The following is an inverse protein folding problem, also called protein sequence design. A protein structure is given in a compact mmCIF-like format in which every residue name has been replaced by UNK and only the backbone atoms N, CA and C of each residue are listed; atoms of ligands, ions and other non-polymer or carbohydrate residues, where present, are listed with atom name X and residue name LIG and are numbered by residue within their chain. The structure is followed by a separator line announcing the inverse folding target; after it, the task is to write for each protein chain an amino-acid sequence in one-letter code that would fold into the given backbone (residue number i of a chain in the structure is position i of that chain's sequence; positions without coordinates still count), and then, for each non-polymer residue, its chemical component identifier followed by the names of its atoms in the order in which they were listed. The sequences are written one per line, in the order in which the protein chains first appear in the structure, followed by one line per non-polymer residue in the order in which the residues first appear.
data_IF_339174164098
#
_entry.id   IF_339174164098
#
_cell.length_a   1.000
_cell.length_b   1.000
_cell.length_c   1.000
_cell.angle_alpha   90.00
_cell.angle_beta   90.00
_cell.angle_gamma   90.00
#
_symmetry.space_group_name_H-M   'P 1'
#
loop_
_entity.id
_entity.type
_entity.pdbx_description
1 polymer ?
#
# COMPACT_ATOMS: atom_id res chain seq x y z
N UNK A 1 -23.98 10.56 11.82
CA UNK A 1 -22.59 10.05 11.41
C UNK A 1 -21.50 9.82 12.29
N UNK A 2 -21.28 10.68 13.44
CA UNK A 2 -20.23 10.66 14.54
C UNK A 2 -20.25 8.93 14.94
N UNK A 3 -21.25 8.21 14.54
CA UNK A 3 -21.13 6.94 15.35
C UNK A 3 -21.27 6.19 14.52
N UNK A 4 -21.14 5.97 13.15
CA UNK A 4 -20.76 5.66 12.03
C UNK A 4 -19.01 5.15 12.00
N UNK A 5 -18.39 3.93 11.37
CA UNK A 5 -16.65 4.10 11.43
C UNK A 5 -15.95 4.07 12.75
N UNK A 6 -16.49 4.24 13.53
CA UNK A 6 -15.95 3.98 15.15
C UNK A 6 -15.04 2.60 15.05
N UNK A 7 -15.69 1.48 14.84
CA UNK A 7 -15.13 0.02 15.17
C UNK A 7 -15.30 -0.20 13.97
N UNK A 8 -13.52 -1.03 13.82
CA UNK A 8 -13.25 -1.67 13.07
C UNK A 8 -12.26 -2.89 13.10
N UNK A 9 -12.33 -3.71 12.40
CA UNK A 9 -11.97 -4.84 12.08
C UNK A 9 -11.10 -5.66 10.72
N UNK A 10 -9.48 -5.58 11.31
CA UNK A 10 -8.86 -6.16 10.43
C UNK A 10 -8.59 -7.62 10.27
N UNK A 11 -9.69 -8.21 9.34
CA UNK A 11 -9.67 -9.59 9.41
C UNK A 11 -8.85 -10.25 8.00
N UNK A 12 -7.86 -11.25 8.68
CA UNK A 12 -6.95 -11.53 7.57
C UNK A 12 -5.77 -12.10 8.46
N UNK A 13 -4.41 -11.85 7.04
CA UNK A 13 -3.22 -12.19 8.11
C UNK A 13 -2.42 -11.78 9.67
N UNK A 14 -2.45 -12.13 10.48
CA UNK A 14 -1.78 -11.51 11.76
C UNK A 14 -0.54 -11.25 11.67
N UNK A 15 0.08 -9.91 12.74
CA UNK A 15 1.46 -10.11 11.87
C UNK A 15 2.24 -10.69 11.95
N UNK A 16 3.56 -10.30 10.60
CA UNK A 16 4.65 -11.47 10.86
C UNK A 16 4.40 -13.34 9.44
N UNK A 17 3.04 -13.31 9.85
CA UNK A 17 2.09 -14.44 9.01
C UNK A 17 2.14 -14.81 7.25
N UNK A 18 2.25 -13.02 6.68
CA UNK A 18 1.97 -13.05 5.45
C UNK A 18 2.65 -11.10 5.10
N UNK A 19 2.98 -11.21 3.91
CA UNK A 19 3.52 -9.87 3.18
C UNK A 19 2.09 -9.11 3.24
N UNK A 20 0.92 -9.78 3.30
CA UNK A 20 -0.47 -8.37 3.27
C UNK A 20 -0.15 -8.28 5.03
N UNK A 21 0.27 -8.55 5.90
CA UNK A 21 -0.04 -8.71 7.46
C UNK A 21 1.03 -7.44 7.80
N UNK A 22 2.14 -6.66 6.94
CA UNK A 22 2.55 -5.41 6.78
C UNK A 22 1.75 -4.66 6.41
N UNK A 23 0.52 -4.53 5.18
CA UNK A 23 -0.55 -3.50 5.18
C UNK A 23 -1.37 -3.63 6.08
N UNK A 24 -1.76 -4.77 6.74
CA UNK A 24 -3.41 -5.01 7.82
C UNK A 24 -2.20 -3.96 9.47
N UNK A 25 -1.14 -4.27 9.49
CA UNK A 25 -0.25 -3.32 10.72
C UNK A 25 -0.40 -2.02 9.89
N UNK A 26 -0.04 -1.05 9.21
CA UNK A 26 -0.24 0.21 8.75
C UNK A 26 -1.47 0.73 8.98
N UNK A 27 -2.87 -0.52 8.34
CA UNK A 27 -3.83 0.30 8.84
C UNK A 27 -4.10 0.17 9.83
N UNK A 28 -3.93 -0.92 11.05
CA UNK A 28 -4.01 -1.31 12.33
C UNK A 28 -3.69 0.14 13.56
N UNK A 29 -2.00 0.55 13.09
CA UNK A 29 -1.78 1.86 13.36
C UNK A 29 -2.60 3.17 13.43
N UNK A 30 -2.87 2.87 12.10
CA UNK A 30 -3.17 4.42 11.65
C UNK A 30 -4.50 4.55 12.64
N UNK A 31 -5.81 3.50 12.71
CA UNK A 31 -6.88 3.31 12.89
C UNK A 31 -6.62 3.52 14.82
N UNK A 32 -6.00 3.09 15.52
CA UNK A 32 -5.32 3.36 16.42
C UNK A 32 -4.67 5.17 16.89
N UNK A 33 -4.09 5.38 16.07
CA UNK A 33 -3.88 6.71 15.71
C UNK A 33 -5.12 7.83 16.02
N UNK A 34 -5.98 7.70 15.17
CA UNK A 34 -7.41 8.32 15.06
C UNK A 34 -7.98 7.99 15.70
N UNK A 35 -7.97 7.11 16.90
CA UNK A 35 -9.12 6.96 18.05
C UNK A 35 -9.94 5.77 18.13
N UNK A 36 -10.01 5.11 16.73
CA UNK A 36 -11.05 3.87 16.61
C UNK A 36 -10.46 2.94 17.28
N UNK A 37 -11.80 2.12 17.56
CA UNK A 37 -11.34 0.74 18.20
C UNK A 37 -11.74 -0.24 16.76
N UNK A 38 -9.93 -0.77 16.91
CA UNK A 38 -9.52 -1.89 16.19
C UNK A 38 -9.52 -3.31 16.82
N UNK A 39 -9.86 -4.31 16.32
CA UNK A 39 -9.52 -5.46 16.45
C UNK A 39 -8.72 -5.84 15.12
N UNK A 40 -7.91 -6.79 15.30
CA UNK A 40 -7.26 -7.27 14.44
C UNK A 40 -7.04 -8.85 14.53
N UNK A 41 -7.80 -9.46 13.87
CA UNK A 41 -8.06 -11.08 13.63
C UNK A 41 -7.46 -11.82 12.63
N UNK A 42 -7.25 -13.02 13.25
CA UNK A 42 -6.67 -14.26 11.98
C UNK A 42 -8.20 -14.92 11.41
N UNK A 43 -8.36 -15.26 10.01
CA UNK A 43 -9.73 -15.95 9.42
C UNK A 43 -9.67 -17.33 9.95
N UNK A 44 -10.27 -17.60 10.90
CA UNK A 44 -10.48 -19.05 11.80
C UNK A 44 -12.25 -19.27 11.76
N UNK A 45 -12.23 -20.54 12.01
CA UNK A 45 -13.62 -20.90 11.96
C UNK A 45 -14.38 -20.43 12.90
N UNK A 46 -13.67 -20.61 14.57
CA UNK A 46 -14.29 -20.38 16.04
C UNK A 46 -13.54 -19.13 16.03
N UNK A 47 -13.37 -17.84 15.37
CA UNK A 47 -12.84 -16.63 16.07
C UNK A 47 -14.51 -15.93 16.60
N UNK A 48 -14.07 -16.21 17.58
CA UNK A 48 -15.63 -15.47 18.62
C UNK A 48 -15.61 -14.27 19.02
N UNK A 49 -15.36 -13.51 18.13
CA UNK A 49 -15.64 -11.92 18.09
C UNK A 49 -17.16 -11.59 18.74
N UNK A 50 -16.70 -10.19 19.23
CA UNK A 50 -18.36 -9.94 19.65
C UNK A 50 -18.46 -8.55 18.80
N UNK A 51 -19.09 -8.96 17.52
CA UNK A 51 -19.04 -7.90 16.41
C UNK A 51 -20.31 -6.76 16.80
N UNK A 52 -20.45 -5.66 16.84
CA UNK A 52 -20.79 -5.05 16.99
C UNK A 52 -21.59 -4.33 15.54
N UNK A 53 -22.76 -3.98 15.71
CA UNK A 53 -23.51 -3.51 14.67
C UNK A 53 -22.61 -1.85 13.92
N UNK A 54 -22.64 -1.87 12.74
CA UNK A 54 -21.46 -0.92 12.05
C UNK A 54 -20.17 -1.00 12.10
N UNK A 55 -19.50 -2.33 12.36
CA UNK A 55 -18.04 -2.57 12.42
C UNK A 55 -17.97 -2.49 10.90
N UNK A 56 -16.84 -1.79 10.72
CA UNK A 56 -16.20 -1.93 9.33
C UNK A 56 -14.83 -3.06 9.12
N UNK A 57 -15.11 -3.92 8.52
CA UNK A 57 -14.20 -4.67 7.91
C UNK A 57 -13.42 -4.41 6.60
N UNK A 58 -12.11 -4.70 7.49
CA UNK A 58 -10.87 -4.74 6.39
C UNK A 58 -10.39 -5.77 5.59
N UNK A 59 -10.73 -6.49 5.02
CA UNK A 59 -10.81 -7.55 4.90
C UNK A 59 -9.72 -8.09 3.03
N UNK A 60 -9.19 -9.45 2.75
CA UNK A 60 -8.43 -9.93 1.99
C UNK A 60 -9.23 -11.22 1.46
N UNK A 61 -9.33 -11.36 -0.09
CA UNK A 61 -9.98 -12.46 -0.01
C UNK A 61 -9.36 -13.50 -0.38
N UNK A 62 -8.40 -13.66 0.41
CA UNK A 62 -7.40 -15.11 0.32
C UNK A 62 -7.76 -15.46 1.92
N UNK A 63 -7.94 -15.04 2.80
CA UNK A 63 -8.01 -14.92 4.05
C UNK A 63 -9.62 -14.30 4.78
N UNK A 64 -10.96 -14.31 3.52
CA UNK A 64 -12.14 -13.84 4.55
C UNK A 64 -13.48 -15.06 4.04
N UNK A 65 -12.32 -16.35 3.88
CA UNK A 65 -13.50 -17.37 4.42
C UNK A 65 -14.48 -17.68 5.69
N UNK A 66 -14.12 -17.21 6.54
CA UNK A 66 -14.69 -17.03 8.28
C UNK A 66 -15.37 -15.77 8.87
N UNK A 67 -15.35 -15.03 7.74
CA UNK A 67 -15.73 -12.94 8.23
C UNK A 67 -16.80 -13.87 8.30
N UNK A 68 -17.51 -12.71 9.44
CA UNK A 68 -19.12 -12.39 9.37
C UNK A 68 -19.69 -11.74 8.59
N UNK A 69 -20.27 -12.13 8.02
CA UNK A 69 -21.44 -11.47 6.62
C UNK A 69 -22.64 -10.88 7.22
N UNK A 70 -22.92 -9.70 7.95
CA UNK A 70 -24.03 -9.02 8.50
C UNK A 70 -24.28 -7.84 7.82
N UNK A 71 -25.88 -7.53 7.34
CA UNK A 71 -26.50 -6.54 6.89
C UNK A 71 -25.99 -5.62 6.88
N UNK A 72 -25.94 -5.35 8.96
CA UNK A 72 -25.39 -3.95 9.72
C UNK A 72 -23.98 -3.89 9.61
N UNK A 73 -22.84 -4.56 8.92
CA UNK A 73 -21.61 -3.79 8.69
C UNK A 73 -21.04 -4.04 7.58
N UNK A 74 -19.74 -3.27 7.30
CA UNK A 74 -19.29 -2.20 6.21
C UNK A 74 -18.03 -3.37 6.07
N UNK A 75 -17.61 -3.39 4.54
CA UNK A 75 -16.89 -4.36 4.23
C UNK A 75 -16.22 -3.28 2.88
N UNK A 76 -14.68 -3.41 3.05
CA UNK A 76 -13.93 -3.20 2.58
C UNK A 76 -13.10 -4.36 1.81
N UNK A 77 -13.19 -4.60 0.73
CA UNK A 77 -13.43 -5.79 0.24
C UNK A 77 -11.79 -5.74 -0.84
N UNK A 78 -10.75 -6.37 -0.85
CA UNK A 78 -9.57 -6.15 -1.63
C UNK A 78 -9.30 -7.94 -2.04
N UNK A 79 -9.36 -8.18 -3.25
CA UNK A 79 -9.86 -9.29 -4.05
C UNK A 79 -10.78 -10.69 -3.23
N UNK A 80 -11.19 -9.86 -3.09
CA UNK A 80 -13.17 -10.95 -2.53
C UNK A 80 -14.34 -11.13 -3.32
N UNK A 81 -14.36 -11.78 -3.26
CA UNK A 81 -16.20 -12.26 -4.09
C UNK A 81 -16.66 -11.19 -3.59
N UNK A 82 -17.31 -10.26 -4.47
CA UNK A 82 -18.71 -9.18 -3.79
C UNK A 82 -20.17 -10.15 -3.79
N UNK A 83 -19.72 -11.13 -4.65
CA UNK A 83 -21.38 -11.74 -5.25
C UNK A 83 -21.39 -12.72 -3.78
N UNK A 84 -20.76 -13.12 -2.99
CA UNK A 84 -20.73 -13.57 -1.60
C UNK A 84 -21.06 -13.17 -0.47
N UNK A 85 -21.00 -11.71 -0.96
CA UNK A 85 -21.05 -10.67 0.57
C UNK A 85 -22.92 -10.65 0.31
N UNK A 86 -22.93 -9.89 -0.94
CA UNK A 86 -24.34 -9.78 -1.16
C UNK A 86 -25.78 -10.80 -1.08
N UNK A 87 -24.73 -11.68 -1.90
CA UNK A 87 -25.84 -13.55 -1.23
C UNK A 87 -26.14 -14.04 0.55
N UNK A 88 -24.98 -13.38 1.09
CA UNK A 88 -25.31 -13.28 2.71
C UNK A 88 -26.21 -11.96 2.78
N UNK A 89 -26.62 -10.96 2.16
CA UNK A 89 -27.60 -9.63 2.29
C UNK A 89 -26.86 -8.85 2.70
N UNK A 90 -25.77 -8.48 2.61
CA UNK A 90 -25.00 -7.47 3.21
C UNK A 90 -25.39 -6.63 1.75
N UNK A 91 -25.65 -5.26 2.12
CA UNK A 91 -26.31 -4.45 1.45
C UNK A 91 -25.40 -3.77 0.73
N UNK A 92 -25.21 -3.43 -0.85
CA UNK A 92 -24.38 -3.02 -1.54
C UNK A 92 -23.62 -1.70 -1.63
N UNK A 93 -24.22 -0.97 -0.76
CA UNK A 93 -24.02 0.58 0.17
C UNK A 93 -22.89 0.18 1.06
N UNK A 94 -22.96 -1.25 1.66
CA UNK A 94 -22.38 -1.36 2.86
C UNK A 94 -20.91 -2.37 1.88
N UNK A 95 -20.71 -2.53 0.69
CA UNK A 95 -19.28 -2.61 0.33
C UNK A 95 -18.68 -1.91 -0.37
N UNK A 96 -17.62 -1.92 -0.47
CA UNK A 96 -16.40 -1.11 -0.54
C UNK A 96 -15.19 -1.59 -1.16
N UNK A 97 -15.09 -1.33 -2.80
CA UNK A 97 -13.50 -2.54 -3.34
C UNK A 97 -12.35 -1.66 -3.50
N UNK A 98 -11.18 -2.41 -2.75
CA UNK A 98 -10.47 -1.64 -3.23
C UNK A 98 -9.23 -2.09 -4.01
N UNK A 99 -8.92 -1.33 -4.84
CA UNK A 99 -7.86 -1.80 -5.87
C UNK A 99 -6.35 -0.50 -6.03
N UNK A 100 -5.39 -2.08 -5.96
CA UNK A 100 -4.24 -1.00 -5.52
C UNK A 100 -3.50 -0.96 -7.10
N UNK A 101 -4.13 -0.82 -8.42
CA UNK A 101 -3.15 -1.07 -10.01
C UNK A 101 -4.21 0.28 -10.12
N UNK A 102 -3.11 0.62 -11.10
CA UNK A 102 -3.15 1.74 -12.45
C UNK A 102 -5.16 1.34 -12.92
N UNK A 103 -5.63 2.48 -12.69
CA UNK A 103 -6.85 2.17 -13.65
C UNK A 103 -6.75 2.46 -15.00
N UNK A 104 -5.31 2.94 -15.60
CA UNK A 104 -5.12 2.72 -17.10
C UNK A 104 -4.38 1.28 -17.43
N UNK A 105 -4.73 0.72 -17.08
CA UNK A 105 -4.63 -1.04 -17.13
C UNK A 105 -5.72 -1.37 -17.52
N UNK A 106 -6.42 -1.21 -18.94
CA UNK A 106 -7.57 -1.68 -19.68
C UNK A 106 -7.59 -3.13 -19.63
N UNK A 107 -7.18 -3.75 -19.15
CA UNK A 107 -7.25 -5.48 -18.92
C UNK A 107 -7.10 -5.85 -17.65
N UNK A 108 -7.39 -5.54 -16.66
CA UNK A 108 -7.55 -6.09 -15.45
C UNK A 108 -7.91 -7.59 -15.11
N UNK A 109 -8.65 -7.76 -16.79
CA UNK A 109 -8.87 -9.59 -16.57
C UNK A 109 -7.82 -10.16 -17.08
N UNK A 110 -6.38 -10.16 -17.28
CA UNK A 110 -5.65 -11.09 -17.37
C UNK A 110 -4.71 -10.87 -16.38
N UNK A 111 -3.92 -12.27 -16.34
CA UNK A 111 -3.43 -13.28 -15.21
C UNK A 111 -2.40 -11.99 -14.88
N UNK A 112 -2.38 -11.78 -13.26
CA UNK A 112 -1.91 -11.00 -12.26
C UNK A 112 -0.71 -12.46 -11.90
N UNK A 113 0.28 -13.06 -12.09
CA UNK A 113 0.91 -13.97 -10.85
C UNK A 113 0.44 -15.08 -11.44
N UNK A 114 0.02 -15.58 -12.41
CA UNK A 114 -0.53 -16.72 -13.40
C UNK A 114 -2.08 -16.96 -12.95
N UNK A 115 -2.82 -16.17 -11.94
CA UNK A 115 -3.87 -16.13 -11.95
C UNK A 115 -4.96 -15.22 -12.64
N UNK A 116 -6.10 -15.94 -12.93
CA UNK A 116 -6.84 -14.56 -13.45
C UNK A 116 -7.40 -13.95 -12.50
N UNK A 117 -7.34 -12.63 -12.40
CA UNK A 117 -7.62 -11.29 -11.96
C UNK A 117 -9.35 -11.16 -11.50
N UNK A 118 -10.13 -11.41 -13.05
CA UNK A 118 -11.36 -11.06 -13.11
C UNK A 118 -12.05 -11.83 -12.22
N UNK A 119 -11.55 -13.30 -11.43
CA UNK A 119 -11.43 -14.07 -10.39
C UNK A 119 -12.45 -13.34 -9.00
N UNK A 120 -12.09 -11.96 -9.06
CA UNK A 120 -11.50 -11.42 -7.96
C UNK A 120 -12.22 -9.96 -8.15
N UNK A 121 -12.13 -9.36 -9.61
CA UNK A 121 -13.14 -8.37 -10.01
C UNK A 121 -14.16 -8.98 -10.85
N UNK A 122 -15.19 -8.72 -10.52
CA UNK A 122 -16.42 -8.79 -10.93
C UNK A 122 -16.62 -7.46 -12.06
N UNK A 123 -16.98 -7.54 -13.11
CA UNK A 123 -17.26 -6.55 -14.03
C UNK A 123 -18.30 -5.57 -13.81
N UNK A 124 -18.70 -5.54 -12.91
CA UNK A 124 -20.30 -4.75 -12.37
C UNK A 124 -20.08 -3.72 -12.74
N UNK A 125 -19.04 -3.08 -12.80
CA UNK A 125 -18.70 -1.34 -12.66
C UNK A 125 -17.68 -0.74 -13.74
N UNK A 126 -18.66 -0.08 -14.06
CA UNK A 126 -17.74 0.95 -15.33
C UNK A 126 -16.90 1.33 -14.53
N UNK A 127 -15.51 1.97 -15.60
CA UNK A 127 -13.95 2.62 -14.95
C UNK A 127 -14.53 4.40 -14.60
N UNK A 128 -16.27 4.63 -14.71
CA UNK A 128 -16.98 5.81 -14.64
C UNK A 128 -17.32 5.78 -13.03
N UNK A 129 -17.12 5.06 -12.67
CA UNK A 129 -17.88 4.62 -11.51
C UNK A 129 -16.36 4.12 -10.07
N UNK A 130 -15.46 4.72 -10.81
CA UNK A 130 -14.33 4.24 -9.84
C UNK A 130 -13.64 5.77 -9.22
N UNK A 131 -12.88 5.97 -7.74
CA UNK A 131 -12.80 6.65 -7.07
C UNK A 131 -10.93 6.82 -7.11
N UNK A 132 -9.91 7.44 -7.60
CA UNK A 132 -9.19 7.66 -7.61
C UNK A 132 -8.56 8.56 -6.44
N UNK A 133 -8.47 7.54 -5.46
CA UNK A 133 -7.41 8.88 -4.24
C UNK A 133 -6.60 9.65 -4.43
N UNK A 134 -5.57 8.81 -5.30
CA UNK A 134 -4.61 9.70 -5.68
C UNK A 134 -4.16 10.23 -6.23
N UNK A 135 -5.22 11.26 -6.98
CA UNK A 135 -5.29 11.89 -8.44
C UNK A 135 -6.64 12.71 -8.36
N UNK A 136 -7.88 12.56 -7.51
CA UNK A 136 -9.13 13.06 -7.70
C UNK A 136 -9.39 13.72 -6.49
N UNK A 137 -9.54 14.65 -5.77
CA UNK A 137 -10.09 15.08 -4.75
C UNK A 137 -11.78 14.52 -4.73
N UNK A 138 -11.94 13.47 -3.83
CA UNK A 138 -13.20 12.68 -3.70
C UNK A 138 -14.01 13.71 -3.83
N UNK A 139 -15.15 14.07 -4.63
CA UNK A 139 -16.16 15.40 -5.53
C UNK A 139 -16.89 14.72 -6.64
N UNK A 140 -16.54 13.54 -7.43
CA UNK A 140 -16.84 14.22 -8.95
C UNK A 140 -17.51 12.87 -9.48
N UNK A 141 -17.04 11.44 -9.21
CA UNK A 141 -17.31 9.99 -9.65
C UNK A 141 -17.08 9.47 -8.37
N UNK A 142 -18.05 9.02 -7.50
CA UNK A 142 -18.08 8.50 -6.76
C UNK A 142 -18.68 6.99 -6.76
N UNK A 143 -18.01 5.70 -7.51
CA UNK A 143 -18.23 4.14 -7.57
C UNK A 143 -17.89 3.43 -6.67
N UNK A 144 -18.56 2.21 -6.44
CA UNK A 144 -18.26 1.71 -5.30
C UNK A 144 -16.91 0.96 -5.23
N UNK A 145 -15.82 1.62 -5.81
CA UNK A 145 -14.38 0.82 -5.91
C UNK A 145 -13.42 2.38 -5.64
N UNK A 146 -12.83 2.48 -4.63
CA UNK A 146 -11.77 2.59 -4.11
C UNK A 146 -10.16 2.50 -5.09
N UNK A 147 -9.56 2.72 -6.06
CA UNK A 147 -8.38 3.16 -6.12
C UNK A 147 -7.32 4.15 -5.42
N UNK A 148 -6.22 2.90 -5.13
CA UNK A 148 -5.25 3.49 -4.05
C UNK A 148 -4.29 2.66 -4.08
N UNK A 149 -3.03 3.62 -4.41
CA UNK A 149 -1.82 2.11 -3.98
C UNK A 149 -1.74 2.09 -2.48
N UNK A 150 -0.60 1.07 -2.21
CA UNK A 150 -0.60 0.58 -0.77
C UNK A 150 0.61 1.99 -0.27
N UNK A 151 0.48 2.49 1.46
CA UNK A 151 1.46 3.15 1.92
C UNK A 151 2.39 2.95 2.73
N UNK A 152 2.74 3.93 3.12
CA UNK A 152 3.85 3.92 4.11
C UNK A 152 3.71 3.24 5.34
N UNK A 153 3.86 2.59 6.35
CA UNK A 153 3.67 2.15 7.40
C UNK A 153 3.82 3.30 8.65
N UNK A 154 4.71 4.52 8.44
CA UNK A 154 4.80 5.38 9.27
C UNK A 154 3.71 6.26 8.97
N UNK A 155 3.58 6.17 10.92
CA UNK A 155 2.49 7.81 10.95
C UNK A 155 2.84 9.18 10.32
N UNK A 156 2.00 10.32 10.30
CA UNK A 156 2.49 11.60 9.73
C UNK A 156 3.29 11.85 10.68
N UNK A 157 3.19 12.34 12.03
CA UNK A 157 4.43 12.51 12.66
C UNK A 157 5.75 11.95 13.04
N UNK A 158 6.11 10.54 12.48
CA UNK A 158 7.09 9.84 12.36
C UNK A 158 7.56 10.05 10.74
N UNK A 159 7.06 10.26 9.86
CA UNK A 159 7.72 10.73 8.56
C UNK A 159 8.17 12.69 8.99
N UNK A 160 7.87 13.08 9.44
CA UNK A 160 7.85 14.37 9.95
C UNK A 160 9.51 14.11 10.90
N UNK A 161 9.20 13.47 11.85
CA UNK A 161 10.45 12.94 12.25
C UNK A 161 11.78 12.91 11.67
N UNK A 162 11.96 11.84 10.89
CA UNK A 162 12.83 11.93 9.72
C UNK A 162 12.57 12.49 8.45
N UNK A 163 12.05 13.39 8.18
CA UNK A 163 11.83 14.83 7.27
C UNK A 163 12.98 15.74 8.39
N UNK A 164 12.62 16.02 9.39
CA UNK A 164 13.78 16.96 10.45
C UNK A 164 15.16 16.44 10.79
N UNK A 165 14.75 14.75 10.62
CA UNK A 165 16.28 14.38 10.81
C UNK A 165 16.87 13.71 9.66
N UNK A 166 16.38 14.37 8.63
CA UNK A 166 17.10 13.86 7.46
C UNK A 166 18.73 13.43 7.29
N UNK A 167 19.86 14.95 7.31
CA UNK A 167 21.09 15.41 7.25
C UNK A 167 21.69 14.17 8.21
N UNK A 168 20.86 13.75 9.56
CA UNK A 168 21.53 12.59 10.24
C UNK A 168 21.51 11.67 9.67
N UNK A 169 19.99 10.75 9.73
CA UNK A 169 19.63 9.62 8.66
C UNK A 169 20.93 9.39 7.81
N UNK A 170 21.49 10.57 6.96
CA UNK A 170 22.37 10.31 5.87
C UNK A 170 23.44 9.93 6.29
N UNK A 171 24.00 10.23 7.51
CA UNK A 171 25.23 10.47 7.85
C UNK A 171 25.22 8.67 8.49
N UNK A 172 24.17 8.30 9.04
CA UNK A 172 24.33 6.49 9.40
C UNK A 172 25.32 6.02 8.34
N UNK A 173 26.22 4.66 8.80
CA UNK A 173 27.24 4.04 8.64
C UNK A 173 26.21 3.23 7.53
N UNK A 174 27.12 3.11 6.22
CA UNK A 174 26.30 2.29 5.33
C UNK A 174 27.16 0.87 5.40
N UNK A 175 25.96 0.06 5.30
CA UNK A 175 26.83 -1.46 5.76
C UNK A 175 26.36 -2.13 4.46
N UNK A 176 25.22 -1.97 3.84
CA UNK A 176 25.07 -2.90 2.55
C UNK A 176 23.74 -2.16 1.58
N UNK A 177 22.90 -3.13 1.73
CA UNK A 177 21.84 -3.35 0.69
C UNK A 177 20.77 -4.19 0.80
N UNK A 178 19.89 -3.58 1.74
CA UNK A 178 19.15 -4.25 2.09
C UNK A 178 17.80 -3.98 1.49
N UNK A 179 16.96 -5.10 1.22
CA UNK A 179 15.42 -5.38 0.19
C UNK A 179 14.20 -6.08 1.49
N UNK A 180 13.78 -4.95 1.48
CA UNK A 180 12.47 -5.49 2.80
C UNK A 180 11.34 -5.96 2.11
N UNK A 181 10.98 -6.90 2.21
CA UNK A 181 9.85 -7.59 1.26
C UNK A 181 10.26 -9.14 0.88
N UNK A 182 9.21 -9.54 0.09
CA UNK A 182 9.45 -11.03 -0.94
C UNK A 182 10.56 -10.34 -2.00
N UNK A 183 11.46 -11.67 -1.91
CA UNK A 183 12.79 -11.41 -2.96
C UNK A 183 12.58 -12.58 -3.67
N UNK A 184 12.35 -12.13 -4.94
CA UNK A 184 12.18 -12.94 -5.81
C UNK A 184 12.28 -12.81 -7.48
N UNK A 185 12.46 -13.30 -8.34
CA UNK A 185 12.26 -12.79 -9.75
C UNK A 185 13.72 -11.79 -9.75
N UNK A 186 12.59 -10.53 -10.66
CA UNK A 186 13.71 -9.06 -11.34
C UNK A 186 14.56 -9.06 -9.64
N UNK A 187 13.36 -8.94 -8.49
CA UNK A 187 14.89 -8.68 -7.26
C UNK A 187 15.69 -9.81 -6.98
N UNK A 188 15.83 -10.66 -7.32
CA UNK A 188 17.05 -11.75 -7.23
C UNK A 188 18.00 -10.91 -8.50
N UNK A 189 17.32 -10.93 -9.74
CA UNK A 189 17.94 -10.64 -10.70
C UNK A 189 19.16 -9.24 -10.54
N UNK A 190 18.80 -8.57 -9.98
CA UNK A 190 18.97 -6.83 -9.32
C UNK A 190 19.94 -7.19 -8.32
N UNK A 191 19.51 -8.23 -7.35
CA UNK A 191 21.00 -8.48 -6.56
C UNK A 191 22.11 -9.34 -6.74
N UNK A 192 21.76 -9.84 -7.82
CA UNK A 192 23.02 -10.01 -8.73
C UNK A 192 23.78 -9.19 -9.57
N UNK A 193 22.80 -8.52 -10.54
CA UNK A 193 23.66 -7.44 -11.03
C UNK A 193 24.44 -6.64 -9.58
N UNK A 194 23.76 -6.17 -8.55
CA UNK A 194 24.89 -5.75 -7.72
C UNK A 194 25.97 -6.01 -7.56
N UNK A 195 26.12 -7.63 -7.00
CA UNK A 195 27.40 -8.09 -7.26
C UNK A 195 29.02 -7.90 -7.98
N UNK A 196 28.25 -7.18 -9.35
CA UNK A 196 29.19 -6.63 -10.09
C UNK A 196 30.11 -5.50 -9.43
N UNK A 197 29.61 -4.79 -8.92
CA UNK A 197 29.75 -3.18 -8.12
C UNK A 197 30.47 -3.61 -6.54
N UNK A 198 30.37 -4.79 -6.38
CA UNK A 198 31.03 -5.29 -4.93
C UNK A 198 29.49 -5.59 -4.12
N UNK A 199 28.69 -5.06 -4.62
CA UNK A 199 27.31 -4.95 -3.16
C UNK A 199 26.98 -5.92 -2.86
N UNK A 200 26.60 -6.86 -1.88
CA UNK A 200 26.00 -7.73 -1.22
C UNK A 200 24.54 -7.24 -0.75
N UNK A 201 23.48 -7.86 -2.06
CA UNK A 201 21.94 -7.47 -1.74
C UNK A 201 21.97 -8.61 -0.47
N UNK A 202 21.11 -7.85 0.83
CA UNK A 202 20.64 -8.69 1.58
C UNK A 202 19.23 -8.60 1.48
N UNK A 203 18.11 -9.99 1.46
CA UNK A 203 16.83 -10.22 1.66
C UNK A 203 16.63 -10.11 3.12
N UNK A 204 15.67 -9.23 3.44
CA UNK A 204 14.54 -9.33 4.93
C UNK A 204 13.70 -9.10 5.06
N UNK A 205 12.94 -9.63 5.58
CA UNK A 205 10.99 -9.31 6.06
C UNK A 205 11.04 -10.84 4.73
N UNK A 206 9.48 -10.50 4.35
CA UNK A 206 8.79 -11.58 3.45
C UNK A 206 8.29 -13.07 4.15
N UNK A 207 8.57 -13.81 3.79
CA UNK A 207 8.97 -15.32 4.33
C UNK A 207 9.86 -15.65 5.05
N UNK A 208 10.54 -14.86 4.74
CA UNK A 208 11.89 -15.33 5.56
C UNK A 208 11.81 -15.23 6.76
N UNK A 209 12.70 -15.93 7.73
CA UNK A 209 12.45 -16.30 9.15
C UNK A 209 12.81 -15.35 10.22
N UNK A 210 13.20 -13.58 9.68
CA UNK A 210 13.25 -12.72 10.35
C UNK A 210 11.83 -11.72 10.18
N UNK A 211 11.46 -11.50 11.43
CA UNK A 211 9.96 -11.30 11.80
C UNK A 211 11.07 -9.38 12.27
N UNK A 212 11.06 -8.55 11.09
CA UNK A 212 11.75 -7.13 11.42
C UNK A 212 10.52 -6.15 12.27
N UNK A 213 10.83 -5.77 12.76
CA UNK A 213 10.12 -4.21 13.25
C UNK A 213 10.03 -3.11 12.75
N UNK A 214 9.13 -2.09 12.42
CA UNK A 214 8.98 -0.97 12.21
C UNK A 214 10.54 -0.59 11.99
N UNK A 215 10.97 -0.47 13.18
CA UNK A 215 12.39 -0.09 13.53
C UNK A 215 13.37 -0.45 13.15
N UNK A 216 13.57 -2.21 12.76
CA UNK A 216 14.24 -2.56 12.40
C UNK A 216 14.32 -2.16 10.68
N UNK A 217 13.37 -2.34 10.58
CA UNK A 217 13.02 -2.28 9.20
C UNK A 217 13.58 -0.49 8.45
N UNK A 218 13.31 0.06 9.36
CA UNK A 218 13.64 1.50 8.62
C UNK A 218 15.32 1.44 9.08
N UNK A 219 15.94 1.57 10.07
CA UNK A 219 17.28 0.85 10.23
C UNK A 219 18.21 0.33 8.96
N UNK A 220 17.62 -0.80 8.89
CA UNK A 220 18.55 -1.53 7.76
C UNK A 220 18.13 -0.51 6.23
N UNK A 221 17.22 -0.05 6.09
CA UNK A 221 17.07 1.28 5.15
C UNK A 221 17.75 1.99 4.87
N UNK A 222 17.79 2.80 6.13
CA UNK A 222 18.81 4.01 6.34
C UNK A 222 19.83 3.82 6.30
N UNK A 223 20.34 2.62 6.80
CA UNK A 223 22.03 1.75 6.59
C UNK A 223 22.25 1.69 5.26
N UNK A 224 21.02 1.12 4.93
CA UNK A 224 21.51 1.07 2.97
C UNK A 224 22.43 2.14 2.25
N UNK A 225 23.12 2.12 1.39
CA UNK A 225 24.07 2.15 0.13
C UNK A 225 22.57 3.43 -0.45
N UNK A 226 21.93 2.93 -1.22
CA UNK A 226 20.18 3.15 -1.48
C UNK A 226 19.18 1.95 -1.15
N UNK A 227 18.39 2.43 -1.35
CA UNK A 227 16.91 1.78 -0.78
C UNK A 227 15.96 1.82 -2.65
N UNK A 228 16.07 0.29 -2.61
CA UNK A 228 15.53 0.04 -4.14
C UNK A 228 14.07 -0.58 -4.05
N UNK A 229 12.78 0.10 -4.66
CA UNK A 229 11.75 -0.79 -4.81
C UNK A 229 11.44 -0.89 -6.42
N UNK A 230 12.74 -2.32 -6.70
CA UNK A 230 12.68 -2.72 -7.87
C UNK A 230 11.06 -3.60 -7.80
N UNK A 231 10.42 -3.48 -9.06
CA UNK A 231 9.50 -4.28 -9.66
C UNK A 231 9.55 -5.61 -10.08
N UNK A 232 8.82 -6.62 -10.41
CA UNK A 232 8.49 -7.99 -11.34
C UNK A 232 8.30 -7.38 -12.78
N UNK A 233 8.38 -7.69 -13.56
CA UNK A 233 8.27 -7.38 -15.05
C UNK A 233 6.47 -7.20 -15.07
N UNK A 234 5.50 -7.91 -14.62
CA UNK A 234 3.99 -7.96 -14.72
C UNK A 234 3.54 -7.25 -13.53
N UNK A 235 4.46 -6.23 -12.68
CA UNK A 235 3.90 -5.26 -11.65
C UNK A 235 3.93 -4.05 -12.53
N UNK A 236 5.38 -3.89 -13.50
CA UNK A 236 5.56 -2.54 -14.81
C UNK A 236 4.23 -2.44 -15.48
N UNK A 237 4.03 -3.56 -16.10
CA UNK A 237 3.18 -4.30 -16.86
C UNK A 237 1.83 -3.34 -16.23
N UNK A 238 1.30 -3.59 -15.38
CA UNK A 238 0.06 -3.49 -14.69
C UNK A 238 0.00 -2.17 -13.59
N UNK A 239 1.25 -0.89 -13.83
CA UNK A 239 1.60 0.12 -13.25
C UNK A 239 1.35 0.13 -11.49
N UNK A 240 1.71 -0.85 -10.92
CA UNK A 240 1.69 -1.56 -9.61
C UNK A 240 2.81 -0.56 -8.89
N UNK A 241 2.11 0.44 -7.82
CA UNK A 241 3.18 1.47 -6.86
C UNK A 241 3.21 0.83 -5.96
N UNK A 242 4.03 -0.20 -5.41
CA UNK A 242 4.34 -0.77 -4.10
C UNK A 242 4.39 -0.08 -3.08
N UNK A 243 4.20 -0.38 -1.27
CA UNK A 243 4.44 0.21 -0.64
C UNK A 243 5.36 0.70 -0.28
N UNK A 244 6.35 0.00 -0.84
CA UNK A 244 7.88 0.03 -0.76
C UNK A 244 8.68 1.40 -1.16
N UNK A 245 7.93 2.09 -2.05
CA UNK A 245 9.05 3.08 -2.61
C UNK A 245 8.42 3.99 -1.47
N UNK A 246 7.11 4.04 -1.08
CA UNK A 246 6.33 5.07 0.22
C UNK A 246 7.43 4.54 1.36
N UNK A 247 7.67 3.23 1.67
CA UNK A 247 8.56 3.17 2.79
C UNK A 247 9.61 4.18 2.69
N UNK A 248 10.57 3.78 1.57
CA UNK A 248 11.90 3.65 1.28
C UNK A 248 12.20 5.21 1.56
N UNK A 249 11.12 6.22 0.82
CA UNK A 249 11.11 7.59 0.60
C UNK A 249 10.52 7.92 2.12
N UNK A 250 9.77 7.61 3.14
CA UNK A 250 9.13 8.25 4.10
C UNK A 250 10.30 7.56 5.62
N UNK A 251 11.53 6.72 5.14
CA UNK A 251 12.25 6.28 6.29
C UNK A 251 13.64 7.02 6.20
N UNK A 252 13.55 8.08 5.16
CA UNK A 252 14.63 8.94 4.68
C UNK A 252 15.68 8.67 3.71
N UNK A 253 15.32 7.67 2.82
CA UNK A 253 16.21 7.02 1.88
C UNK A 253 15.69 8.08 0.46
N UNK A 254 15.87 8.12 -0.76
CA UNK A 254 16.02 8.99 -1.80
C UNK A 254 15.36 7.21 -2.67
N UNK A 255 14.33 7.77 -3.45
CA UNK A 255 13.72 6.45 -4.27
C UNK A 255 14.40 5.75 -5.41
N UNK A 256 14.45 4.94 -5.89
CA UNK A 256 15.32 4.48 -6.58
C UNK A 256 14.39 3.11 -7.49
N UNK A 257 13.75 3.00 -8.26
CA UNK A 257 13.27 1.99 -8.82
C UNK A 257 13.24 1.90 -10.43
N UNK A 258 13.08 0.52 -10.94
CA UNK A 258 12.58 0.28 -12.08
C UNK A 258 11.43 0.34 -12.92
N UNK A 259 10.20 1.01 -12.30
CA UNK A 259 8.84 1.17 -12.48
C UNK A 259 8.70 2.31 -13.15
N UNK A 260 8.65 2.53 -14.59
CA UNK A 260 8.36 4.01 -14.74
C UNK A 260 6.74 4.45 -14.46
N UNK A 261 5.62 3.75 -13.65
CA UNK A 261 4.53 3.90 -13.47
C UNK A 261 5.21 4.67 -11.66
N UNK A 262 5.75 4.41 -11.60
CA UNK A 262 5.83 5.27 -10.05
C UNK A 262 6.84 6.08 -10.15
N UNK A 263 7.65 6.88 -11.38
CA UNK A 263 8.01 7.79 -11.79
C UNK A 263 6.64 9.15 -12.39
N UNK A 264 6.17 8.27 -13.03
CA UNK A 264 4.78 8.82 -13.26
C UNK A 264 3.79 9.51 -12.13
N UNK A 265 3.75 8.31 -11.45
CA UNK A 265 3.01 8.79 -10.12
C UNK A 265 3.50 9.74 -9.21
N UNK A 266 5.33 10.01 -9.13
CA UNK A 266 6.08 11.02 -8.29
C UNK A 266 5.73 12.31 -8.84
N UNK A 267 5.90 12.44 -10.22
CA UNK A 267 5.91 13.08 -11.54
C UNK A 267 5.87 14.70 -10.77
N UNK A 268 5.01 14.97 -9.97
CA UNK A 268 4.49 16.56 -9.74
C UNK A 268 5.19 16.72 -8.61
N UNK A 269 5.92 15.88 -7.75
CA UNK A 269 6.70 15.63 -6.32
C UNK A 269 7.89 15.80 -6.25
N UNK A 270 8.14 14.70 -6.86
CA UNK A 270 9.77 14.50 -6.87
C UNK A 270 10.15 14.62 -8.59
N UNK A 271 11.84 15.37 -8.13
CA UNK A 271 13.27 15.61 -9.07
C UNK A 271 13.85 13.73 -9.25
N UNK A 272 14.41 14.36 -10.41
CA UNK A 272 15.81 13.51 -10.67
C UNK A 272 16.49 13.11 -9.08
N UNK A 273 16.71 14.30 -8.11
CA UNK A 273 17.23 13.99 -7.30
C UNK A 273 16.68 13.16 -6.26
N UNK A 274 15.90 13.27 -6.03
CA UNK A 274 14.57 12.73 -5.16
C UNK A 274 13.89 11.44 -5.19
N UNK A 275 13.81 10.91 -6.68
CA UNK A 275 13.41 9.77 -7.36
C UNK A 275 13.94 9.31 -8.49
N UNK A 276 15.18 7.99 -8.73
CA UNK A 276 15.90 7.96 -9.78
C UNK A 276 14.84 6.61 -10.11
N UNK A 277 14.03 7.00 -11.54
CA UNK A 277 13.54 5.66 -12.28
C UNK A 277 14.73 5.48 -13.56
N UNK A 278 14.61 4.30 -13.73
CA UNK A 278 15.67 3.62 -14.78
C UNK A 278 15.29 2.08 -15.09
N UNK A 279 14.66 1.94 -16.22
CA UNK A 279 14.22 0.09 -16.45
C UNK A 279 15.85 -0.71 -16.83
N UNK A 280 16.69 -0.08 -17.06
CA UNK A 280 18.20 -0.64 -17.27
C UNK A 280 18.72 -0.65 -15.77
N UNK A 281 19.37 -1.59 -15.73
CA UNK A 281 19.68 -2.04 -13.84
C UNK A 281 20.97 -1.55 -13.80
N UNK A 282 22.01 -1.32 -14.74
CA UNK A 282 23.74 -0.33 -15.05
C UNK A 282 22.98 1.06 -14.51
N UNK A 283 22.37 1.69 -15.63
CA UNK A 283 21.93 3.32 -15.48
C UNK A 283 21.07 3.14 -13.87
N UNK A 284 20.39 2.39 -13.58
CA UNK A 284 19.86 3.19 -12.25
C UNK A 284 20.70 2.84 -11.03
N UNK A 285 21.78 1.86 -11.13
CA UNK A 285 22.89 1.37 -10.33
C UNK A 285 23.93 2.49 -10.37
N UNK A 286 24.10 2.78 -10.98
CA UNK A 286 25.36 4.12 -11.10
C UNK A 286 24.70 5.37 -11.32
N UNK A 287 23.41 5.87 -11.14
CA UNK A 287 22.20 6.95 -10.82
C UNK A 287 21.90 6.98 -9.43
N UNK A 288 22.04 5.79 -8.71
CA UNK A 288 21.53 6.08 -7.42
C UNK A 288 22.75 5.82 -6.62
N UNK A 289 24.01 5.33 -7.38
CA UNK A 289 25.48 5.52 -6.44
C UNK A 289 26.05 6.97 -6.35
N UNK A 290 25.91 7.75 -7.68
CA UNK A 290 25.64 9.05 -7.91
C UNK A 290 25.62 9.83 -6.79
N UNK A 291 23.81 9.90 -6.42
CA UNK A 291 22.47 10.21 -5.72
C UNK A 291 23.43 10.42 -4.90
N UNK A 292 23.90 8.77 -4.00
CA UNK A 292 24.23 8.85 -2.74
C UNK A 292 25.16 10.07 -2.35
N UNK A 293 26.35 9.88 -2.91
CA UNK A 293 27.52 10.66 -2.82
C UNK A 293 26.97 12.32 -2.96
N UNK A 294 25.70 13.06 -3.76
CA UNK A 294 25.33 13.97 -3.66
C UNK A 294 23.82 14.30 -3.43
N UNK A 295 23.42 13.79 -1.70
CA UNK A 295 22.17 14.28 -2.01
C UNK A 295 21.68 15.26 -2.18
N UNK A 296 20.45 15.55 -2.25
CA UNK A 296 19.29 17.26 -2.47
C UNK A 296 18.72 16.71 -1.55
N UNK A 297 18.78 17.53 0.06
CA UNK A 297 18.20 17.18 1.11
C UNK A 297 16.73 18.42 0.72
N UNK A 298 17.10 19.36 0.10
CA UNK A 298 15.51 20.15 -0.32
C UNK A 298 14.71 18.93 -1.00
N UNK A 299 14.98 18.57 -2.37
CA UNK A 299 13.94 18.02 -2.73
C UNK A 299 13.71 16.41 -2.26
N UNK A 300 14.38 16.18 -1.65
CA UNK A 300 13.96 14.58 -1.01
C UNK A 300 13.17 14.99 0.45
N UNK A 301 13.09 15.72 1.14
CA UNK A 301 11.78 16.45 1.99
C UNK A 301 10.76 16.85 1.26
N UNK A 302 10.56 17.62 -0.06
CA UNK A 302 9.90 17.67 -1.08
C UNK A 302 8.70 16.46 -1.22
N UNK A 303 9.65 15.31 -1.58
CA UNK A 303 8.88 14.02 -1.63
C UNK A 303 8.55 13.67 -0.21
N UNK A 304 9.44 13.33 0.93
CA UNK A 304 8.83 12.99 1.81
C UNK A 304 7.12 13.66 2.06
N UNK A 305 7.62 14.84 2.57
CA UNK A 305 6.12 15.94 2.60
C UNK A 305 4.77 14.99 1.84
N UNK A 306 4.90 14.70 0.47
CA UNK A 306 3.75 14.29 0.04
C UNK A 306 3.39 12.88 0.02
N UNK A 307 4.76 12.20 0.54
CA UNK A 307 4.13 10.87 1.28
C UNK A 307 3.59 10.78 3.01
N UNK A 308 4.00 12.34 3.56
CA UNK A 308 3.69 12.51 4.78
C UNK A 308 1.97 13.20 4.64
N UNK A 309 1.79 13.87 3.69
CA UNK A 309 0.39 14.40 3.42
C UNK A 309 -0.58 13.27 2.83
N UNK A 310 -0.18 12.41 1.79
CA UNK A 310 -1.35 11.86 1.13
C UNK A 310 -1.18 10.54 0.67
N UNK A 311 -0.22 9.84 1.59
CA UNK A 311 0.44 8.06 1.43
C UNK A 311 0.72 7.50 2.64
N UNK A 312 0.02 7.86 3.66
CA UNK A 312 0.04 7.05 5.05
C UNK A 312 -1.17 6.56 4.65
N UNK A 313 -1.29 5.29 6.06
CA UNK A 313 -2.55 4.57 6.31
C UNK A 313 -3.43 5.62 6.75
N UNK A 314 -3.62 6.35 7.58
CA UNK A 314 -4.28 7.29 8.22
C UNK A 314 -5.07 7.95 6.81
N UNK A 315 -4.19 8.44 5.56
CA UNK A 315 -5.67 9.20 4.72
C UNK A 315 -5.91 7.60 3.70
N UNK A 316 -5.26 6.56 3.90
CA UNK A 316 -6.63 5.27 3.24
C UNK A 316 -7.52 5.32 3.90
N UNK A 317 -7.46 5.54 5.37
CA UNK A 317 -8.94 5.30 6.75
C UNK A 317 -9.57 6.30 5.89
N UNK A 318 -8.91 7.83 6.10
CA UNK A 318 -9.86 8.81 5.35
C UNK A 318 -10.81 8.25 3.70
N UNK A 319 -9.78 8.04 3.43
CA UNK A 319 -10.59 7.33 1.95
C UNK A 319 -11.48 6.84 2.21
N UNK A 320 -11.46 5.56 2.53
CA UNK A 320 -12.56 4.43 3.08
C UNK A 320 -13.83 5.44 3.71
N UNK A 321 -13.50 6.00 4.56
CA UNK A 321 -14.68 6.86 5.08
C UNK A 321 -15.27 7.59 4.21
N UNK A 322 -14.60 8.57 3.22
CA UNK A 322 -15.08 8.82 2.30
C UNK A 322 -16.02 8.90 1.38
N UNK A 323 -15.42 7.26 0.98
CA UNK A 323 -15.61 6.39 -0.74
C UNK A 323 -17.09 5.80 0.42
N UNK A 324 -17.10 5.58 1.08
CA UNK A 324 -18.42 4.87 1.61
C UNK A 324 -19.52 5.83 2.24
N UNK A 325 -19.32 7.08 2.37
CA UNK A 325 -20.08 8.27 2.81
C UNK A 325 -20.98 8.80 1.30
N UNK A 326 -19.74 8.55 0.19
CA UNK A 326 -19.75 9.01 -1.31
C UNK A 326 -21.11 7.84 -1.68
N UNK A 327 -20.36 6.67 -1.72
CA UNK A 327 -21.11 5.28 -2.08
C UNK A 327 -22.47 5.67 -1.47
N UNK A 328 -22.78 6.03 -0.43
CA UNK A 328 -24.20 5.92 0.02
C UNK A 328 -24.90 7.34 -0.42
N UNK A 329 -24.10 8.22 -0.65
CA UNK A 329 -25.26 9.64 -1.40
C UNK A 329 -25.14 9.03 -2.95
N UNK A 330 -24.16 8.60 -3.19
CA UNK A 330 -24.43 8.05 -4.36
C UNK A 330 -25.97 7.04 -4.92
N UNK A 331 -26.45 6.26 -3.97
CA UNK A 331 -27.77 4.79 -4.37
C UNK A 331 -28.51 6.04 -3.65
N UNK A 332 -28.84 6.57 -3.04
CA UNK A 332 -29.58 7.66 -2.51
C UNK A 332 -30.42 8.20 -3.25
N UNK A 333 -29.47 9.14 -3.94
CA UNK A 333 -29.41 9.87 -5.26
C UNK A 333 -30.74 9.26 -6.65
N UNK A 334 -29.76 7.66 -6.61
CA UNK A 334 -30.79 6.55 -7.59
C UNK A 334 -31.97 6.23 -7.19
N UNK A 335 -32.32 6.41 -5.84
CA UNK A 335 -33.48 6.26 -5.43
C UNK A 335 -32.80 4.21 -5.17
N UNK A 336 -32.00 3.49 -4.85
CA UNK A 336 -31.53 2.07 -4.65
C UNK A 336 -31.35 2.32 -3.45
N UNK A 337 -31.74 3.02 -2.71
CA UNK A 337 -31.77 3.01 -0.95
C UNK A 337 -33.29 2.77 -0.81
#
# INVERSE_FOLDING_TARGET
MDKLFKRWCIWGHTLHTHTSSYVHNGFYRALISMGHHCDWVADLPNNMLNIEPYTVFITEGQVDKYIPLRSDCFYVIHHSDKARYLAAGVPEAHILRMIIYDNKVKNIGETVLGKPWNKYITDDHPVETYIDWTHDKPGLNYGRTLHFPWATDLLPPEVQYNMDNLEHIAKKKKTGFYFVGFYAGTQQEYGKFLQQYGITYTPAGGFSDKNLSIEENMDRIQSSYFASAISQQIQVDNGYVPCRIFKNISYGAFGVTNNPAIGEFFKDYADEYSLIVDTDFKRLTEKALHRMMNRNFESERKVMAFVRDEHTYVNRVQGIVGGFIHHWNYLKSKGEM
#
